data_IF_757915761802
#
_entry.id   IF_757915761802
#
_cell.length_a   1.000
_cell.length_b   1.000
_cell.length_c   1.000
_cell.angle_alpha   90.00
_cell.angle_beta   90.00
_cell.angle_gamma   90.00
#
_symmetry.space_group_name_H-M   'P 1'
#
loop_
_entity.id
_entity.type
_entity.pdbx_description
1 polymer ?
#
# COMPACT_ATOMS: atom_id res chain seq x y z
N UNK A 1 4.03 11.78 8.16
CA UNK A 1 5.69 11.19 8.41
C UNK A 1 5.67 9.86 9.10
N UNK A 2 6.12 8.76 8.49
CA UNK A 2 6.34 7.56 8.74
C UNK A 2 8.22 7.38 9.03
N UNK A 3 8.16 7.01 9.93
CA UNK A 3 9.86 7.17 10.68
C UNK A 3 10.11 5.38 11.44
N UNK A 4 10.99 5.09 10.98
CA UNK A 4 11.89 3.27 11.55
C UNK A 4 12.93 4.21 12.44
N UNK A 5 12.85 3.95 14.06
CA UNK A 5 13.45 3.90 14.84
C UNK A 5 14.68 2.81 15.20
N UNK A 6 16.10 2.48 14.56
CA UNK A 6 16.34 1.45 15.25
C UNK A 6 16.32 0.20 15.44
N UNK A 7 15.19 0.04 14.52
CA UNK A 7 14.51 -1.27 14.02
C UNK A 7 15.02 -2.59 13.87
N UNK A 8 15.11 -3.36 14.51
CA UNK A 8 15.39 -5.05 14.68
C UNK A 8 14.40 -5.87 14.75
N UNK A 9 14.33 -7.15 13.92
CA UNK A 9 14.09 -8.31 13.71
C UNK A 9 14.33 -9.24 13.06
N UNK A 10 13.74 -10.09 13.91
CA UNK A 10 14.22 -11.85 13.53
C UNK A 10 13.25 -12.71 13.35
N UNK A 11 13.20 -13.26 12.79
CA UNK A 11 12.62 -14.91 12.54
C UNK A 11 13.30 -15.90 13.40
N UNK A 12 12.94 -16.29 14.78
CA UNK A 12 14.26 -17.24 15.37
C UNK A 12 15.46 -16.80 15.60
N UNK A 13 15.86 -17.70 14.99
CA UNK A 13 17.61 -17.74 15.00
C UNK A 13 17.68 -16.59 13.78
N UNK A 14 16.94 -16.58 12.71
CA UNK A 14 17.45 -15.61 11.66
C UNK A 14 17.46 -14.38 11.46
N UNK A 15 18.08 -13.17 11.40
CA UNK A 15 18.10 -12.33 11.17
C UNK A 15 17.32 -11.78 10.13
N UNK A 16 16.63 -10.88 10.12
CA UNK A 16 15.86 -10.18 9.14
C UNK A 16 16.10 -8.54 8.86
N UNK A 17 16.36 -7.53 9.92
CA UNK A 17 16.61 -6.39 10.14
C UNK A 17 17.62 -6.17 11.24
N UNK A 18 18.61 -5.39 11.48
CA UNK A 18 19.64 -4.66 11.80
C UNK A 18 19.96 -3.51 12.14
N UNK A 19 19.04 -3.05 13.50
CA UNK A 19 19.26 -1.24 13.60
C UNK A 19 18.89 -0.65 12.18
N UNK A 20 17.97 -1.09 11.65
CA UNK A 20 17.11 -0.07 10.96
C UNK A 20 16.63 1.25 10.64
N UNK A 21 16.87 1.98 10.39
CA UNK A 21 16.26 3.84 10.76
C UNK A 21 16.36 4.18 9.47
N UNK A 22 15.25 4.88 9.54
CA UNK A 22 14.61 5.63 7.85
C UNK A 22 13.38 6.31 8.42
N UNK A 23 13.63 7.63 7.44
CA UNK A 23 12.16 8.50 7.49
C UNK A 23 11.74 8.67 6.18
N UNK A 24 10.10 8.93 5.97
CA UNK A 24 9.93 8.82 4.91
C UNK A 24 8.52 10.01 5.06
N UNK A 25 9.03 10.90 3.64
CA UNK A 25 8.70 12.14 3.88
C UNK A 25 6.61 11.61 3.12
N UNK A 26 5.98 12.70 3.63
CA UNK A 26 4.67 12.94 2.94
C UNK A 26 4.77 13.40 1.48
N UNK A 27 3.76 12.90 0.75
CA UNK A 27 3.95 13.21 -0.73
C UNK A 27 5.11 12.96 -1.67
N UNK A 28 5.82 11.97 -1.11
CA UNK A 28 6.82 11.24 -1.90
C UNK A 28 6.73 9.89 -2.09
N UNK A 29 7.38 9.26 -3.38
CA UNK A 29 7.46 7.73 -2.99
C UNK A 29 8.86 7.24 -3.05
N UNK A 30 9.06 6.05 -1.99
CA UNK A 30 9.94 5.08 -1.77
C UNK A 30 10.38 3.94 -2.04
N UNK A 31 11.04 3.82 -3.15
CA UNK A 31 11.29 2.43 -3.40
C UNK A 31 12.17 1.57 -2.76
N UNK A 32 11.66 0.39 -2.02
CA UNK A 32 12.78 -0.76 -0.79
C UNK A 32 12.85 -1.60 -2.15
N UNK A 33 14.76 -1.63 -2.75
CA UNK A 33 14.69 -2.87 -2.72
C UNK A 33 15.81 -3.60 -2.38
N UNK A 34 15.91 -4.69 -2.86
CA UNK A 34 16.34 -6.29 -2.51
C UNK A 34 16.19 -7.37 -3.37
N UNK A 35 17.14 -8.21 -2.83
CA UNK A 35 17.00 -9.53 -3.67
C UNK A 35 16.00 -10.67 -2.87
N UNK A 36 15.50 -11.30 -3.66
CA UNK A 36 14.27 -12.43 -2.75
C UNK A 36 14.63 -12.54 -1.10
N UNK A 37 13.98 -12.27 -0.66
CA UNK A 37 14.35 -13.03 0.86
C UNK A 37 15.27 -12.26 1.67
N UNK A 38 14.81 -10.85 1.29
CA UNK A 38 15.71 -9.75 1.68
C UNK A 38 15.24 -9.07 2.81
N UNK A 39 13.87 -9.58 3.00
CA UNK A 39 13.12 -8.70 4.27
C UNK A 39 12.31 -7.79 4.05
N UNK A 40 11.61 -7.05 2.51
CA UNK A 40 10.88 -6.67 2.05
C UNK A 40 9.71 -6.27 2.66
N UNK A 41 9.17 -7.93 2.77
CA UNK A 41 7.92 -7.83 2.44
C UNK A 41 7.84 -7.62 4.51
N UNK A 42 9.01 -8.32 5.15
CA UNK A 42 8.79 -7.81 6.90
C UNK A 42 8.82 -6.53 6.95
N UNK A 43 10.07 -6.15 6.29
CA UNK A 43 9.73 -4.07 6.27
C UNK A 43 8.73 -3.99 6.30
N UNK A 44 7.60 -4.03 5.11
CA UNK A 44 6.28 -3.38 5.24
C UNK A 44 5.55 -4.05 5.88
N UNK A 45 5.27 -5.15 6.78
CA UNK A 45 4.64 -5.80 7.90
C UNK A 45 5.09 -4.87 9.23
N UNK A 46 5.83 -4.51 9.73
CA UNK A 46 6.60 -4.20 10.53
C UNK A 46 5.67 -2.25 10.28
N UNK A 47 5.78 -1.65 9.23
CA UNK A 47 5.35 -0.34 9.23
C UNK A 47 3.97 -0.63 9.20
N UNK A 48 3.00 -1.60 8.61
CA UNK A 48 1.67 -1.58 8.66
C UNK A 48 1.05 -2.04 10.14
N UNK A 49 2.18 -2.52 11.26
CA UNK A 49 2.01 -2.84 12.79
C UNK A 49 1.07 -4.52 12.48
N UNK A 50 1.67 -5.46 11.23
CA UNK A 50 1.51 -6.61 11.20
C UNK A 50 2.72 -7.57 12.52
N UNK A 51 3.79 -6.87 12.61
CA UNK A 51 4.93 -7.48 13.14
C UNK A 51 4.90 -6.34 13.96
N UNK A 52 5.65 -6.97 15.25
CA UNK A 52 6.39 -6.15 16.40
C UNK A 52 7.92 -5.82 16.05
N UNK A 53 8.68 -5.25 15.81
CA UNK A 53 9.65 -5.19 15.95
C UNK A 53 10.41 -5.79 17.39
N UNK A 54 12.13 -6.54 17.09
CA UNK A 54 12.22 -6.87 18.41
C UNK A 54 12.99 -5.58 18.97
N UNK A 55 13.55 -4.74 18.58
CA UNK A 55 14.17 -3.35 18.80
C UNK A 55 13.06 -2.48 18.33
N UNK A 56 13.59 -1.44 18.90
CA UNK A 56 13.39 -0.10 18.18
C UNK A 56 11.88 0.03 18.00
N UNK A 57 11.15 1.11 16.99
CA UNK A 57 9.97 1.40 17.03
C UNK A 57 10.00 1.43 15.65
N UNK A 58 8.87 1.71 15.14
CA UNK A 58 8.41 2.19 13.90
C UNK A 58 6.89 3.39 14.19
N UNK A 59 7.02 4.25 13.67
CA UNK A 59 5.99 5.46 14.01
C UNK A 59 4.84 6.04 12.79
N UNK A 60 3.94 6.25 13.14
CA UNK A 60 3.07 7.21 12.11
C UNK A 60 2.89 8.49 12.50
N UNK A 61 3.66 10.10 11.82
CA UNK A 61 3.22 11.15 12.88
C UNK A 61 3.37 10.81 14.02
N UNK A 62 4.18 10.14 14.70
CA UNK A 62 4.94 10.19 15.77
C UNK A 62 3.69 8.91 17.09
N UNK A 63 2.94 8.86 16.26
CA UNK A 63 2.50 7.83 17.13
C UNK A 63 2.81 6.10 16.99
N UNK A 64 3.29 5.17 17.82
CA UNK A 64 3.99 4.10 17.32
C UNK A 64 2.63 3.06 16.94
N UNK A 65 3.10 2.17 15.75
CA UNK A 65 2.38 1.51 14.77
C UNK A 65 1.39 0.34 15.62
N UNK A 66 2.39 -0.20 16.87
CA UNK A 66 1.99 -0.83 17.37
C UNK A 66 0.46 -0.99 18.58
N UNK A 67 0.67 0.04 19.17
CA UNK A 67 -0.19 1.06 20.19
C UNK A 67 -1.17 1.68 19.14
N UNK A 68 -1.34 1.37 18.39
CA UNK A 68 -2.70 1.89 17.15
C UNK A 68 -3.75 0.86 17.07
N UNK A 69 -4.41 0.93 17.67
CA UNK A 69 -6.01 0.13 17.62
C UNK A 69 -5.83 -0.40 15.63
N UNK A 70 -5.73 -1.98 15.43
CA UNK A 70 -5.33 -2.24 14.56
C UNK A 70 -6.60 -1.98 13.29
N UNK A 71 -7.94 -1.36 13.62
CA UNK A 71 -8.85 -1.12 12.65
C UNK A 71 -8.68 0.18 12.26
N UNK A 72 -8.02 1.18 13.07
CA UNK A 72 -7.88 2.54 12.61
C UNK A 72 -6.71 2.60 12.08
N UNK A 73 -5.73 1.78 12.59
CA UNK A 73 -4.61 1.62 11.61
C UNK A 73 -4.25 1.19 9.99
N UNK A 74 -5.23 -0.21 10.29
CA UNK A 74 -5.27 -0.43 8.34
C UNK A 74 -6.85 -0.16 8.11
N UNK A 75 -7.28 0.56 8.35
CA UNK A 75 -8.45 1.18 8.35
C UNK A 75 -8.63 2.54 7.55
N UNK A 76 -7.45 3.35 7.93
CA UNK A 76 -7.49 4.43 7.45
C UNK A 76 -6.33 5.45 7.48
N UNK A 77 -5.54 4.96 8.68
CA UNK A 77 -3.77 5.42 8.11
C UNK A 77 -2.87 5.03 7.37
N UNK A 78 -2.87 3.56 7.07
CA UNK A 78 -1.52 2.53 6.38
C UNK A 78 -2.74 2.06 5.39
N UNK A 79 -2.57 1.60 4.63
CA UNK A 79 -3.42 0.53 3.46
C UNK A 79 -2.17 -0.04 2.88
N UNK A 80 -2.57 -1.55 2.39
CA UNK A 80 -1.28 -2.61 2.03
C UNK A 80 -2.12 -2.59 0.40
N UNK A 81 -1.21 -2.59 -0.88
CA UNK A 81 -1.32 -2.99 -2.21
C UNK A 81 -0.58 -4.06 -2.32
N UNK A 82 -1.08 -5.23 -2.88
CA UNK A 82 -0.44 -7.09 -2.97
C UNK A 82 -0.32 -7.23 -4.37
N UNK A 83 0.74 -7.84 -4.31
CA UNK A 83 1.34 -8.29 -5.65
C UNK A 83 0.03 -9.47 -5.98
N UNK A 84 -0.71 -10.16 -5.70
CA UNK A 84 -2.48 -10.84 -5.66
C UNK A 84 -3.56 -10.03 -5.99
N UNK A 85 -3.06 -8.85 -5.84
CA UNK A 85 -4.34 -7.92 -6.15
C UNK A 85 -5.25 -7.63 -4.78
N UNK A 86 -5.86 -9.38 -4.35
CA UNK A 86 -6.84 -9.53 -3.21
C UNK A 86 -7.86 -8.84 -3.78
N UNK A 87 -8.55 -8.69 -5.07
CA UNK A 87 -9.77 -8.86 -5.20
C UNK A 87 -10.82 -9.73 -4.68
N UNK A 88 -11.78 -9.67 -4.30
CA UNK A 88 -12.95 -10.67 -4.65
C UNK A 88 -13.22 -11.23 -6.78
N UNK A 89 -12.82 -11.93 -7.02
CA UNK A 89 -13.28 -12.26 -8.64
C UNK A 89 -14.66 -12.48 -8.55
N UNK A 90 -15.52 -12.46 -7.65
CA UNK A 90 -17.34 -12.78 -8.21
C UNK A 90 -17.92 -11.41 -7.92
N UNK A 91 -17.10 -10.51 -7.54
CA UNK A 91 -17.70 -9.38 -7.29
C UNK A 91 -17.29 -7.95 -8.46
N UNK A 92 -17.85 -7.30 -8.62
CA UNK A 92 -17.57 -6.11 -9.44
C UNK A 92 -16.48 -5.01 -8.86
N UNK A 93 -16.25 -4.33 -9.93
CA UNK A 93 -15.03 -3.62 -9.66
C UNK A 93 -15.71 -2.24 -8.75
N UNK A 94 -17.04 -1.86 -8.40
CA UNK A 94 -17.61 -1.14 -7.61
C UNK A 94 -17.57 -1.68 -6.53
N UNK A 95 -18.12 -2.84 -6.42
CA UNK A 95 -18.28 -3.72 -4.97
C UNK A 95 -16.95 -3.94 -4.35
N UNK A 96 -15.79 -4.47 -4.92
CA UNK A 96 -15.03 -4.58 -4.82
C UNK A 96 -13.92 -3.03 -4.10
N UNK A 97 -14.34 -2.17 -4.67
CA UNK A 97 -14.14 -0.75 -3.96
C UNK A 97 -14.75 -0.45 -2.64
N UNK A 98 -15.88 -0.78 -2.38
CA UNK A 98 -16.55 -0.29 -1.45
C UNK A 98 -16.50 -1.36 -0.29
N UNK A 99 -15.87 -2.08 -0.09
CA UNK A 99 -15.34 -3.07 0.87
C UNK A 99 -14.40 -2.14 1.89
N UNK A 100 -13.67 -1.18 1.12
CA UNK A 100 -12.75 -0.27 1.94
C UNK A 100 -13.78 0.82 2.59
N UNK A 101 -14.62 1.25 2.02
CA UNK A 101 -15.23 1.82 2.73
C UNK A 101 -15.93 1.21 3.83
N UNK A 102 -16.64 0.16 3.67
CA UNK A 102 -17.69 -0.83 4.98
C UNK A 102 -16.48 -1.37 6.03
N UNK A 103 -15.65 -1.12 5.43
CA UNK A 103 -14.36 -1.85 6.64
C UNK A 103 -14.23 -0.51 7.52
N UNK A 104 -14.37 1.00 7.05
CA UNK A 104 -14.07 2.04 7.52
C UNK A 104 -15.65 2.27 8.54
N UNK A 105 -16.51 1.99 8.24
CA UNK A 105 -17.97 2.32 8.57
C UNK A 105 -18.05 1.87 9.28
N UNK A 106 -17.74 0.35 9.49
CA UNK A 106 -17.50 -0.21 10.93
C UNK A 106 -17.22 0.13 11.76
N UNK A 107 -16.09 0.77 11.31
CA UNK A 107 -14.50 0.91 12.78
C UNK A 107 -15.62 1.94 13.69
N UNK A 108 -16.44 3.12 13.04
CA UNK A 108 -17.10 4.28 13.21
C UNK A 108 -18.64 3.89 13.59
N UNK A 109 -18.56 2.34 14.50
CA UNK A 109 -19.54 2.21 14.86
C UNK A 109 -21.27 2.43 14.05
N UNK A 110 -20.79 2.44 12.85
CA UNK A 110 -22.16 2.70 12.05
C UNK A 110 -22.55 1.68 11.44
N UNK A 111 -23.54 0.69 11.71
CA UNK A 111 -24.31 -0.31 11.53
C UNK A 111 -24.94 -0.64 10.06
N UNK A 112 -25.25 0.73 9.15
CA UNK A 112 -25.66 0.69 8.41
C UNK A 112 -25.70 0.68 6.84
N UNK A 113 -25.25 -0.31 6.38
CA UNK A 113 -25.00 -0.67 4.75
C UNK A 113 -26.72 -0.73 4.31
N UNK A 114 -27.43 -0.15 3.76
CA UNK A 114 -28.10 -0.24 2.74
C UNK A 114 -28.07 1.27 2.07
N UNK A 115 -28.09 0.69 0.90
CA UNK A 115 -28.10 1.85 -0.32
C UNK A 115 -26.76 2.72 -0.33
N UNK A 116 -25.88 1.81 -1.23
CA UNK A 116 -24.71 3.17 -1.49
C UNK A 116 -24.87 4.24 -1.83
N UNK A 117 -24.94 5.06 -1.06
CA UNK A 117 -25.19 6.66 -1.48
C UNK A 117 -24.89 7.23 -2.61
N UNK A 118 -25.58 7.97 -3.18
CA UNK A 118 -25.31 9.20 -4.60
C UNK A 118 -23.75 9.59 -4.53
N UNK A 119 -23.72 10.31 -3.14
CA UNK A 119 -22.05 10.35 -3.19
C UNK A 119 -20.62 9.73 -3.08
N UNK A 120 -21.41 8.44 -1.91
CA UNK A 120 -20.75 7.05 -2.47
C UNK A 120 -20.06 6.50 -3.81
N UNK A 121 -21.44 6.77 -4.90
CA UNK A 121 -21.30 6.70 -6.07
C UNK A 121 -20.18 7.67 -7.03
N UNK A 122 -20.66 8.59 -6.70
CA UNK A 122 -19.54 9.49 -7.40
C UNK A 122 -18.05 9.39 -7.07
N UNK A 123 -18.31 9.02 -5.66
CA UNK A 123 -16.06 8.69 -4.96
C UNK A 123 -16.33 8.03 -5.79
N UNK A 124 -16.73 6.59 -6.39
CA UNK A 124 -16.01 5.50 -6.76
C UNK A 124 -16.02 6.13 -8.28
N UNK A 125 -16.85 6.76 -8.81
CA UNK A 125 -16.44 6.83 -10.08
C UNK A 125 -15.89 7.90 -10.51
N UNK A 126 -14.85 8.66 -9.87
CA UNK A 126 -14.02 9.49 -9.60
C UNK A 126 -12.57 8.83 -9.53
N UNK A 127 -12.79 7.77 -8.43
CA UNK A 127 -11.37 7.43 -8.00
C UNK A 127 -11.01 6.22 -9.34
N UNK A 128 -12.55 5.69 -10.19
CA UNK A 128 -11.94 4.75 -11.28
C UNK A 128 -11.49 6.28 -12.68
N UNK A 129 -11.91 6.89 -12.58
CA UNK A 129 -11.73 7.72 -13.34
C UNK A 129 -9.63 8.10 -13.11
N UNK A 130 -9.49 8.53 -11.90
CA UNK A 130 -8.17 8.64 -11.23
C UNK A 130 -6.85 7.46 -12.00
N UNK A 131 -7.55 6.26 -11.57
CA UNK A 131 -6.92 4.78 -12.39
C UNK A 131 -7.01 4.22 -13.22
N UNK A 132 -7.30 5.05 -13.99
CA UNK A 132 -8.00 4.83 -15.89
C UNK A 132 -8.83 4.08 -16.18
N UNK A 133 -9.57 3.62 -15.05
CA UNK A 133 -10.88 2.57 -15.18
C UNK A 133 -12.24 3.33 -15.51
N UNK A 134 -12.57 4.34 -16.09
CA UNK A 134 -13.36 5.34 -15.83
C UNK A 134 -14.84 3.65 -16.96
N UNK A 135 -16.00 4.02 -16.22
CA UNK A 135 -16.75 3.13 -16.86
C UNK A 135 -16.79 1.56 -16.85
N UNK A 136 -15.46 1.18 -16.16
CA UNK A 136 -15.57 -0.40 -15.09
C UNK A 136 -15.93 -0.43 -14.30
N UNK A 137 -16.57 0.09 -13.61
CA UNK A 137 -17.27 0.00 -12.17
C UNK A 137 -18.33 -1.40 -11.86
N UNK A 138 -19.31 -1.97 -13.38
CA UNK A 138 -19.69 -3.16 -13.11
C UNK A 138 -19.26 -4.06 -13.68
N UNK A 139 -18.06 -4.92 -14.53
CA UNK A 139 -17.38 -5.33 -14.68
C UNK A 139 -16.77 -6.22 -13.69
N UNK A 140 -16.46 -7.55 -13.96
CA UNK A 140 -16.56 -8.26 -12.78
C UNK A 140 -15.33 -8.49 -12.69
N UNK A 141 -14.69 -8.37 -11.48
CA UNK A 141 -12.64 -8.07 -10.96
C UNK A 141 -12.49 -9.34 -11.86
N UNK A 142 -12.61 -10.91 -11.83
CA UNK A 142 -12.20 -11.59 -12.27
C UNK A 142 -12.29 -12.07 -13.90
N UNK A 143 -12.70 -10.96 -14.21
CA UNK A 143 -12.48 -10.68 -15.97
C UNK A 143 -11.80 -10.06 -16.00
N UNK A 144 -11.18 -9.31 -15.26
CA UNK A 144 -10.04 -7.78 -15.89
C UNK A 144 -8.78 -8.67 -16.11
N UNK A 145 -8.04 -8.05 -17.03
CA UNK A 145 -6.39 -7.92 -16.78
C UNK A 145 -5.71 -7.82 -15.83
N UNK A 146 -4.36 -8.56 -15.63
CA UNK A 146 -3.53 -8.17 -13.90
C UNK A 146 -3.61 -6.73 -14.11
N UNK A 147 -3.10 -5.97 -15.43
CA UNK A 147 -3.24 -4.58 -15.11
C UNK A 147 -4.50 -3.65 -14.39
N UNK A 148 -5.31 -4.02 -14.95
CA UNK A 148 -6.36 -3.48 -14.80
C UNK A 148 -6.93 -4.10 -13.24
N UNK A 149 -6.60 -5.48 -12.71
CA UNK A 149 -7.06 -5.26 -11.11
C UNK A 149 -6.14 -4.65 -10.54
N UNK A 150 -4.79 -4.62 -10.73
CA UNK A 150 -3.93 -3.96 -9.99
C UNK A 150 -4.36 -2.69 -9.84
N UNK A 151 -5.00 -1.70 -11.10
CA UNK A 151 -5.49 -0.93 -10.69
C UNK A 151 -7.16 -0.23 -9.75
N UNK A 152 -7.21 -1.54 -9.66
CA UNK A 152 -8.26 -2.22 -8.54
C UNK A 152 -8.08 -1.44 -7.68
N UNK A 153 -6.58 -2.38 -7.63
CA UNK A 153 -6.56 -2.94 -5.87
C UNK A 153 -5.93 -1.37 -5.24
N UNK A 154 -4.96 -0.64 -6.19
CA UNK A 154 -4.67 0.98 -6.15
C UNK A 154 -6.35 1.36 -5.85
N UNK A 155 -7.22 1.83 -6.77
CA UNK A 155 -8.26 2.45 -6.19
C UNK A 155 -9.26 1.80 -4.88
N UNK A 156 -9.26 0.52 -4.36
CA UNK A 156 -9.32 0.07 -2.98
C UNK A 156 -8.77 0.91 -2.10
N UNK A 157 -7.29 0.78 -1.98
CA UNK A 157 -6.40 1.09 -1.32
C UNK A 157 -6.68 3.11 -1.06
N UNK A 158 -6.86 3.60 -1.49
CA UNK A 158 -6.91 5.40 -2.15
C UNK A 158 -8.11 5.79 -1.53
N UNK A 159 -9.61 4.63 -1.48
CA UNK A 159 -10.80 4.76 -1.27
C UNK A 159 -10.72 5.94 0.09
N UNK A 160 -9.94 5.43 0.87
CA UNK A 160 -10.06 5.83 2.10
C UNK A 160 -8.70 7.14 2.77
N UNK A 161 -8.38 7.67 1.49
CA UNK A 161 -7.21 8.42 1.35
C UNK A 161 -6.11 8.34 2.59
N UNK A 162 -5.49 6.88 2.55
CA UNK A 162 -4.58 6.97 3.67
C UNK A 162 -3.48 7.48 3.79
N UNK A 163 -2.79 8.02 5.34
CA UNK A 163 -1.78 8.62 5.37
C UNK A 163 -0.25 7.61 4.34
N UNK A 164 -0.48 6.88 4.57
CA UNK A 164 0.48 5.38 4.00
C UNK A 164 0.37 4.38 3.31
N UNK A 165 0.90 4.24 1.93
CA UNK A 165 0.47 3.19 1.12
C UNK A 165 1.81 2.50 1.01
N UNK A 166 1.46 1.01 1.39
CA UNK A 166 2.54 -0.04 1.25
C UNK A 166 2.65 -0.95 0.04
N UNK A 167 3.11 -1.06 -0.85
CA UNK A 167 3.13 -1.92 -2.52
C UNK A 167 3.64 -2.78 -2.21
N UNK A 168 3.53 -3.73 -2.23
CA UNK A 168 4.51 -5.31 -2.12
C UNK A 168 4.64 -5.84 -3.42
N UNK A 169 5.18 -5.56 -3.93
CA UNK A 169 5.55 -6.16 -5.44
C UNK A 169 4.72 -5.92 -6.55
N UNK A 170 4.18 -4.48 -6.33
CA UNK A 170 2.57 -4.24 -7.08
C UNK A 170 2.43 -4.70 -8.38
N UNK A 171 3.84 -4.38 -9.35
CA UNK A 171 4.01 -4.79 -10.90
C UNK A 171 4.68 -6.31 -10.96
N UNK A 172 4.66 -7.34 -10.02
CA UNK A 172 5.70 -8.36 -10.08
C UNK A 172 5.08 -9.34 -11.46
N UNK A 173 3.63 -9.22 -11.77
CA UNK A 173 3.06 -9.61 -12.41
C UNK A 173 2.49 -9.39 -13.68
N UNK A 174 3.22 -8.17 -14.41
CA UNK A 174 2.10 -7.46 -15.31
C UNK A 174 3.76 -7.41 -16.50
N UNK A 175 3.23 -7.24 -17.32
CA UNK A 175 4.26 -6.54 -18.71
C UNK A 175 4.83 -5.18 -18.25
N UNK A 176 5.73 -5.05 -19.17
CA UNK A 176 6.66 -3.35 -18.66
C UNK A 176 5.78 -2.30 -19.09
N UNK A 177 5.10 -2.46 -20.04
CA UNK A 177 4.01 -1.08 -20.38
C UNK A 177 3.00 -1.00 -18.59
N UNK A 178 2.02 -2.17 -18.59
CA UNK A 178 1.75 -2.06 -17.36
C UNK A 178 2.40 -1.54 -15.99
N UNK A 179 3.48 -2.30 -16.16
CA UNK A 179 4.92 -1.87 -14.66
C UNK A 179 4.90 -0.31 -14.82
N UNK A 180 5.49 0.25 -15.77
CA UNK A 180 5.72 1.50 -15.84
C UNK A 180 4.51 2.13 -15.30
N UNK A 181 3.23 2.14 -16.20
CA UNK A 181 1.75 2.92 -15.79
C UNK A 181 1.39 2.63 -14.43
N UNK A 182 1.63 1.86 -13.70
CA UNK A 182 1.55 1.38 -12.27
C UNK A 182 2.69 2.36 -11.32
N UNK A 183 3.60 2.33 -11.63
CA UNK A 183 4.88 3.00 -11.22
C UNK A 183 4.15 4.73 -11.13
N UNK A 184 4.54 5.11 -12.67
CA UNK A 184 3.92 6.09 -12.43
C UNK A 184 2.38 6.89 -11.74
N UNK A 185 1.62 6.19 -11.96
CA UNK A 185 -0.01 6.18 -10.89
C UNK A 185 0.59 5.85 -9.83
N UNK A 186 1.73 5.53 -9.03
CA UNK A 186 1.71 5.39 -7.28
C UNK A 186 2.32 6.93 -7.28
N UNK A 187 2.96 7.28 -7.99
CA UNK A 187 3.68 8.79 -7.79
C UNK A 187 2.89 9.70 -7.80
N UNK A 188 2.29 9.82 -8.84
CA UNK A 188 0.78 10.84 -8.97
C UNK A 188 -0.07 10.63 -7.55
N UNK A 189 -0.17 9.92 -7.14
CA UNK A 189 -1.41 9.90 -5.95
C UNK A 189 -0.42 10.08 -4.58
N UNK A 190 0.84 9.69 -4.49
CA UNK A 190 1.56 10.38 -3.77
C UNK A 190 1.51 11.48 -3.64
N UNK A 191 1.94 12.22 -4.85
CA UNK A 191 1.86 13.63 -4.85
C UNK A 191 0.93 14.42 -4.82
N UNK A 192 -0.48 13.69 -5.41
CA UNK A 192 -2.02 14.87 -5.25
C UNK A 192 -2.41 14.55 -3.98
N UNK A 193 -2.08 13.08 -3.20
CA UNK A 193 -3.04 13.13 -2.20
C UNK A 193 -1.87 13.37 -0.87
N UNK A 194 -0.81 13.90 -1.25
CA UNK A 194 0.43 13.69 -0.31
C UNK A 194 0.24 12.69 0.55
N UNK A 195 0.01 11.58 0.13
CA UNK A 195 0.38 10.23 1.13
C UNK A 195 1.80 9.56 0.94
N UNK A 196 2.31 8.71 1.96
CA UNK A 196 3.41 8.27 1.73
C UNK A 196 3.02 7.18 0.95
N UNK A 197 3.97 6.91 -0.13
CA UNK A 197 4.26 5.53 -0.59
C UNK A 197 5.56 4.74 -0.59
N UNK A 198 5.36 3.06 0.01
CA UNK A 198 6.82 2.66 -0.16
C UNK A 198 6.52 1.34 -1.30
N UNK A 199 7.20 1.41 -1.91
CA UNK A 199 6.93 0.16 -3.15
C UNK A 199 8.22 -0.35 -2.73
N UNK A 200 7.96 -2.08 -1.91
CA UNK A 200 8.69 -2.86 -2.19
C UNK A 200 8.90 -3.62 -3.67
N UNK A 201 10.10 -3.66 -4.05
CA UNK A 201 10.21 -4.46 -5.13
C UNK A 201 11.89 -4.63 -5.34
N UNK A 202 12.24 -5.59 -6.70
CA UNK A 202 13.10 -6.47 -7.24
C UNK A 202 13.61 -5.36 -8.58
N UNK A 203 12.44 -4.89 -9.13
CA UNK A 203 12.78 -4.15 -10.29
C UNK A 203 13.08 -2.70 -10.22
N UNK A 204 14.47 -2.56 -11.19
CA UNK A 204 14.60 -1.36 -11.36
C UNK A 204 14.27 -0.09 -11.77
N UNK A 205 13.18 -0.59 -12.99
CA UNK A 205 12.45 0.39 -13.63
C UNK A 205 10.81 1.22 -12.96
N UNK A 206 10.67 0.17 -11.46
CA UNK A 206 9.88 0.11 -10.59
C UNK A 206 10.36 1.66 -9.77
N UNK A 207 11.79 0.85 -9.39
CA UNK A 207 12.66 1.96 -8.82
C UNK A 207 13.22 3.68 -9.08
N UNK A 208 13.26 3.35 -10.32
CA UNK A 208 13.40 4.61 -11.31
C UNK A 208 12.25 5.72 -10.98
N UNK A 209 10.67 5.28 -10.76
CA UNK A 209 9.89 6.18 -11.03
C UNK A 209 9.64 6.48 -9.61
N UNK A 210 10.45 6.36 -8.69
CA UNK A 210 10.20 6.79 -7.34
C UNK A 210 10.82 7.73 -6.71
N UNK A 211 10.52 8.61 -6.31
CA UNK A 211 11.36 9.97 -5.25
C UNK A 211 12.77 9.85 -4.88
N UNK A 212 12.94 8.41 -4.51
CA UNK A 212 14.09 7.74 -3.27
C UNK A 212 13.96 6.43 -3.64
N UNK A 213 14.98 6.08 -3.63
CA UNK A 213 15.47 4.58 -3.39
C UNK A 213 16.14 4.20 -2.14
N UNK A 214 15.91 3.50 -1.19
CA UNK A 214 16.44 2.43 -0.55
C UNK A 214 16.75 1.06 -0.62
N UNK A 215 17.95 0.63 -0.53
CA UNK A 215 18.23 -0.78 -0.37
C UNK A 215 18.32 -1.60 1.13
N UNK A 216 17.58 -2.39 1.04
CA UNK A 216 17.95 -3.55 1.93
C UNK A 216 19.09 -4.50 1.67
N UNK A 217 20.32 -3.78 3.02
CA UNK A 217 21.86 -4.68 1.93
C UNK A 217 22.07 -5.15 3.93
N UNK A 218 23.12 -6.40 3.77
CA UNK A 218 23.20 -6.93 4.82
C UNK A 218 22.20 -6.18 6.64
N UNK A 219 21.08 -7.02 6.07
CA UNK A 219 20.12 -6.80 7.31
C UNK A 219 19.94 -5.07 7.64
N UNK A 220 20.34 -4.02 7.00
CA UNK A 220 20.47 -2.17 6.90
C UNK A 220 19.49 -2.10 5.85
N UNK A 221 19.20 -0.62 5.92
CA UNK A 221 18.14 0.23 5.45
C UNK A 221 19.80 1.41 4.65
N UNK A 222 19.87 0.67 3.37
CA UNK A 222 20.92 2.29 2.73
C UNK A 222 20.29 2.73 1.75
N UNK A 223 20.81 4.41 1.69
CA UNK A 223 20.35 4.86 1.19
C UNK A 223 21.28 5.16 -0.69
N UNK A 224 20.46 5.25 -1.33
CA UNK A 224 21.44 4.93 -2.82
C UNK A 224 20.92 6.61 -3.21
#
# INVERSE_FOLDING_TARGET
MLELDHVGFSYGKRLILDNASALFEEGSTTAIMGPSGSGKTTLLRLMDGSLQPDTGSVTIDGANVNSIDRKNLLGSLCMRIFQDYRLIPYLDVRENIMLAFEAAHKNLGQTKIKETSRAESNTIDNLLEEVHLAGYANHLAGQLSGGEQQRVAIARAIAMKPRVILADEPTGTLDEENMQAIATLLSDIAHKERSIVIIATHDTTVAQHSDRIVRIQDHKLVEQ
#
